data_IF_121234246170
#
_entry.id   IF_121234246170
#
_cell.length_a   1.000
_cell.length_b   1.000
_cell.length_c   1.000
_cell.angle_alpha   90.00
_cell.angle_beta   90.00
_cell.angle_gamma   90.00
#
_symmetry.space_group_name_H-M   'P 1'
#
loop_
_entity.id
_entity.type
_entity.pdbx_description
1 polymer ?
#
# COMPACT_ATOMS: atom_id res chain seq x y z
N UNK A 1 -12.45 -5.85 10.51
CA UNK A 1 -11.65 -4.73 9.75
C UNK A 1 -10.33 -5.15 9.80
N UNK A 2 -10.16 -6.74 9.71
CA UNK A 2 -8.78 -7.61 9.39
C UNK A 2 -8.43 -7.31 7.90
N UNK A 3 -9.30 -7.90 7.49
CA UNK A 3 -9.45 -8.07 5.98
C UNK A 3 -8.56 -6.83 5.10
N UNK A 4 -8.65 -5.74 4.92
CA UNK A 4 -8.26 -4.53 4.04
C UNK A 4 -6.50 -4.64 4.57
N UNK A 5 -6.37 -4.40 5.82
CA UNK A 5 -5.12 -4.25 6.27
C UNK A 5 -4.36 -6.02 5.43
N UNK A 6 -5.29 -6.67 6.40
CA UNK A 6 -3.97 -8.10 4.94
C UNK A 6 -3.80 -8.09 4.14
N UNK A 7 -4.73 -7.90 3.27
CA UNK A 7 -5.21 -7.77 1.80
C UNK A 7 -3.65 -6.79 1.24
N UNK A 8 -4.00 -5.56 2.06
CA UNK A 8 -2.79 -4.13 2.05
C UNK A 8 -1.72 -4.82 1.61
N UNK A 9 -0.99 -5.53 3.32
CA UNK A 9 0.32 -6.08 3.50
C UNK A 9 0.41 -6.96 2.31
N UNK A 10 -0.22 -7.70 2.01
CA UNK A 10 0.28 -8.74 1.29
C UNK A 10 0.47 -8.33 -0.15
N UNK A 11 -0.38 -7.61 -0.94
CA UNK A 11 0.20 -6.54 -2.00
C UNK A 11 1.29 -5.76 -2.02
N UNK A 12 1.19 -5.04 -0.83
CA UNK A 12 2.74 -4.51 -0.74
C UNK A 12 3.98 -5.99 -0.76
N UNK A 13 3.83 -6.75 0.12
CA UNK A 13 5.15 -7.58 -0.36
C UNK A 13 4.79 -8.54 -1.51
N UNK A 14 4.22 -8.82 -1.57
CA UNK A 14 4.34 -9.38 -2.91
C UNK A 14 4.53 -8.98 -4.53
N UNK A 15 3.51 -7.77 -4.40
CA UNK A 15 3.56 -7.15 -5.66
C UNK A 15 3.96 -6.01 -6.39
N UNK A 16 3.65 -4.79 -4.92
CA UNK A 16 4.32 -3.33 -4.99
C UNK A 16 5.85 -4.02 -4.92
N UNK A 17 6.35 -4.53 -4.04
CA UNK A 17 7.97 -4.23 -3.33
C UNK A 17 8.17 -5.91 -3.81
N UNK A 18 7.25 -6.75 -4.27
CA UNK A 18 8.15 -7.95 -4.88
C UNK A 18 9.18 -8.72 -4.42
N UNK A 19 8.89 -8.89 -3.06
CA UNK A 19 9.57 -9.37 -1.94
C UNK A 19 11.37 -8.54 -2.01
N UNK A 20 11.42 -7.46 -2.32
CA UNK A 20 12.87 -6.59 -2.08
C UNK A 20 12.69 -5.82 -1.07
N UNK A 21 13.24 -6.41 -0.17
CA UNK A 21 13.54 -5.97 0.62
C UNK A 21 15.00 -5.07 1.78
N UNK A 22 15.18 -4.22 1.92
CA UNK A 22 16.72 -3.69 2.30
C UNK A 22 16.90 -3.71 3.48
N UNK A 23 17.95 -3.65 4.30
CA UNK A 23 18.16 -3.75 5.52
C UNK A 23 17.47 -2.55 6.66
N UNK A 24 17.21 -0.90 5.79
CA UNK A 24 16.87 -0.05 6.43
C UNK A 24 15.09 0.07 6.95
N UNK A 25 14.46 -1.41 6.94
CA UNK A 25 13.69 -1.69 6.94
C UNK A 25 12.74 -1.01 9.07
N UNK A 26 14.18 -1.27 9.71
CA UNK A 26 14.21 -1.21 10.84
C UNK A 26 14.42 0.26 11.38
N UNK A 27 14.84 1.43 10.15
CA UNK A 27 15.32 2.24 10.18
C UNK A 27 14.57 3.72 11.25
N UNK A 28 14.45 4.79 11.83
CA UNK A 28 13.77 5.77 12.28
C UNK A 28 13.40 6.51 11.14
N UNK A 29 14.58 6.75 11.34
CA UNK A 29 14.74 7.96 9.89
C UNK A 29 15.74 7.72 8.83
N UNK A 30 15.09 8.02 7.46
CA UNK A 30 16.10 8.19 6.09
C UNK A 30 15.37 6.73 5.87
N UNK A 31 16.32 6.36 4.54
CA UNK A 31 15.83 5.43 4.13
C UNK A 31 15.06 4.80 3.27
N UNK A 32 14.57 3.56 2.48
CA UNK A 32 14.09 3.32 1.97
C UNK A 32 12.16 3.10 2.15
N UNK A 33 12.20 3.21 3.62
CA UNK A 33 10.58 2.86 4.00
C UNK A 33 10.28 4.45 5.01
N UNK A 34 10.89 5.45 5.01
CA UNK A 34 10.38 6.69 5.58
C UNK A 34 9.79 7.79 4.32
N UNK A 35 9.50 7.05 3.48
CA UNK A 35 8.60 7.80 2.63
C UNK A 35 9.06 9.30 2.30
N UNK A 36 7.84 9.72 2.64
CA UNK A 36 7.69 11.54 3.02
C UNK A 36 7.56 11.50 4.53
N UNK A 37 8.31 12.07 5.12
CA UNK A 37 8.21 12.42 6.72
C UNK A 37 7.91 11.30 7.43
N UNK A 38 8.03 9.70 6.79
CA UNK A 38 7.75 8.68 7.82
C UNK A 38 5.95 7.93 7.17
N UNK A 39 5.64 8.59 6.26
CA UNK A 39 4.00 8.30 5.87
C UNK A 39 4.43 7.84 4.44
N UNK A 40 3.96 6.24 4.69
CA UNK A 40 3.43 5.69 3.33
C UNK A 40 1.40 6.44 2.69
N UNK A 41 1.43 7.89 2.24
CA UNK A 41 0.80 8.23 2.00
C UNK A 41 -0.64 7.35 0.76
N UNK A 42 -0.39 6.58 -0.05
CA UNK A 42 -1.07 5.59 -0.79
C UNK A 42 -1.25 4.35 0.23
N UNK A 43 -0.35 4.19 1.10
CA UNK A 43 -0.85 2.68 2.11
C UNK A 43 -1.91 3.59 2.59
N UNK A 44 -2.18 4.27 3.48
CA UNK A 44 -2.84 5.08 4.41
C UNK A 44 -4.23 5.27 3.56
N UNK A 45 -4.76 6.18 2.60
CA UNK A 45 -5.39 6.41 1.74
C UNK A 45 -6.00 5.09 1.38
N UNK A 46 -5.70 3.83 0.96
CA UNK A 46 -5.64 2.96 0.40
C UNK A 46 -6.66 2.09 1.48
N UNK A 47 -6.07 1.75 2.70
CA UNK A 47 -6.69 1.22 4.00
C UNK A 47 -7.89 2.01 4.39
N UNK A 48 -7.92 3.03 4.07
CA UNK A 48 -9.40 4.39 5.29
C UNK A 48 -10.61 3.71 3.95
N UNK A 49 -9.87 3.79 2.68
CA UNK A 49 -11.36 3.60 1.52
C UNK A 49 -11.48 2.29 1.54
N UNK A 50 -10.26 1.26 1.67
CA UNK A 50 -11.46 0.05 1.61
C UNK A 50 -11.47 -0.48 2.59
N UNK A 51 -11.67 0.12 3.89
CA UNK A 51 -12.31 0.45 5.41
C UNK A 51 -13.37 0.55 4.95
N UNK A 52 -13.89 1.78 4.56
CA UNK A 52 -14.73 2.81 3.88
C UNK A 52 -16.02 2.21 3.25
N UNK A 53 -15.23 1.35 2.28
CA UNK A 53 -15.73 0.49 1.15
C UNK A 53 -16.78 -0.67 1.79
N UNK A 54 -15.88 -1.74 2.59
CA UNK A 54 -16.40 -2.65 3.63
C UNK A 54 -17.55 -2.40 4.25
N UNK A 55 -17.39 -0.77 4.63
CA UNK A 55 -18.73 -0.36 5.66
C UNK A 55 -19.86 -0.46 4.91
N UNK A 56 -19.29 0.37 3.59
CA UNK A 56 -20.89 0.96 2.96
C UNK A 56 -21.67 -0.44 2.09
N UNK A 57 -20.41 -1.60 1.90
CA UNK A 57 -21.42 -3.16 1.38
C UNK A 57 -21.80 -4.10 2.59
N UNK A 58 -21.42 -3.62 3.67
CA UNK A 58 -21.71 -4.42 5.17
C UNK A 58 -22.77 -4.18 5.34
N UNK A 59 -23.41 -2.58 5.22
CA UNK A 59 -24.66 -2.03 5.81
C UNK A 59 -25.67 -1.54 4.89
N UNK A 60 -25.14 -1.60 3.55
CA UNK A 60 -25.78 -0.78 2.50
C UNK A 60 -26.49 -1.92 1.37
N UNK A 61 -25.67 -2.62 1.50
CA UNK A 61 -26.25 -3.61 0.28
C UNK A 61 -26.61 -4.64 0.58
N UNK A 62 -27.44 -5.28 1.08
CA UNK A 62 -28.05 -6.54 1.62
C UNK A 62 -27.50 -7.66 1.15
N UNK A 63 -27.84 -7.62 -0.71
CA UNK A 63 -27.72 -8.22 -1.94
C UNK A 63 -26.70 -8.95 -1.74
N UNK A 64 -25.44 -8.17 -2.10
CA UNK A 64 -23.80 -8.33 -2.03
C UNK A 64 -23.48 -8.80 -0.48
N UNK A 65 -23.91 -8.77 0.15
CA UNK A 65 -23.61 -9.40 1.77
C UNK A 65 -23.72 -10.75 1.91
N UNK A 66 -25.20 -11.13 0.84
CA UNK A 66 -25.71 -12.63 1.35
C UNK A 66 -25.09 -13.52 0.24
N UNK A 67 -24.93 -12.76 -0.97
CA UNK A 67 -24.18 -13.44 -1.92
C UNK A 67 -22.62 -13.92 -2.10
N UNK A 68 -21.96 -12.98 -1.69
CA UNK A 68 -20.47 -13.23 -2.04
C UNK A 68 -19.42 -12.55 -0.36
N UNK A 69 -20.04 -12.01 0.60
CA UNK A 69 -19.83 -11.33 1.23
C UNK A 69 -18.86 -10.42 1.43
N UNK A 70 -18.95 -9.01 2.06
CA UNK A 70 -18.03 -7.65 1.95
C UNK A 70 -16.54 -8.06 1.45
N UNK A 71 -16.13 -9.01 2.28
CA UNK A 71 -14.64 -9.48 2.23
C UNK A 71 -14.23 -9.42 0.66
N UNK A 72 -14.63 -9.65 -0.09
CA UNK A 72 -14.02 -10.50 -1.86
C UNK A 72 -14.21 -9.30 -2.22
N UNK A 73 -15.09 -8.20 -2.68
CA UNK A 73 -15.34 -6.68 -3.41
C UNK A 73 -14.41 -5.77 -2.27
N UNK A 74 -14.07 -6.35 -1.25
CA UNK A 74 -13.19 -4.79 -0.69
C UNK A 74 -11.94 -5.26 -0.58
N UNK A 75 -11.22 -6.91 -0.93
CA UNK A 75 -9.63 -7.17 -1.46
C UNK A 75 -9.47 -6.50 -2.86
N UNK A 76 -10.56 -7.10 -3.70
CA UNK A 76 -9.91 -6.54 -4.85
C UNK A 76 -10.13 -4.95 -5.17
N UNK A 77 -10.85 -4.31 -4.30
CA UNK A 77 -10.72 -2.84 -4.31
C UNK A 77 -9.05 -2.24 -3.98
N UNK A 78 -8.53 -3.20 -2.81
CA UNK A 78 -7.44 -2.54 -2.16
C UNK A 78 -6.50 -3.19 -3.18
N UNK A 79 -6.99 -4.31 -3.56
CA UNK A 79 -5.61 -4.64 -4.28
C UNK A 79 -5.16 -3.71 -6.29
N UNK A 80 -6.52 -3.11 -6.17
CA UNK A 80 -6.30 -2.69 -7.57
C UNK A 80 -5.87 -1.61 -7.17
N UNK A 81 -6.59 -0.87 -6.04
CA UNK A 81 -5.83 0.60 -5.78
C UNK A 81 -4.68 0.59 -5.43
N UNK A 82 -4.38 -0.31 -4.48
CA UNK A 82 -2.67 -0.27 -3.79
C UNK A 82 -1.51 -0.42 -4.65
N UNK A 83 -1.86 -1.79 -5.88
CA UNK A 83 -1.21 -1.88 -6.69
C UNK A 83 -0.88 -0.95 -7.45
N UNK A 84 -1.49 -0.10 -7.88
CA UNK A 84 -1.63 1.04 -9.16
C UNK A 84 -0.85 2.36 -8.48
N UNK A 85 -0.99 2.39 -7.52
CA UNK A 85 -0.67 4.23 -6.95
C UNK A 85 0.35 3.35 -5.74
N UNK A 86 0.42 2.72 -4.91
CA UNK A 86 1.40 1.63 -4.21
C UNK A 86 2.74 1.46 -5.17
N UNK A 87 2.59 1.17 -6.15
CA UNK A 87 3.64 0.68 -7.32
C UNK A 87 4.24 1.89 -7.94
N UNK A 88 3.50 2.86 -8.36
CA UNK A 88 3.78 4.16 -8.92
C UNK A 88 4.83 4.89 -8.00
N UNK A 89 4.01 5.08 -6.61
CA UNK A 89 4.62 6.05 -5.43
C UNK A 89 6.00 5.14 -5.16
N UNK A 90 6.16 3.58 -4.78
CA UNK A 90 7.32 3.10 -4.64
C UNK A 90 8.71 3.22 -5.44
N UNK A 91 7.80 3.44 -7.26
CA UNK A 91 9.55 3.42 -7.79
C UNK A 91 9.36 4.59 -8.14
N UNK A 92 8.47 5.61 -7.94
CA UNK A 92 8.74 7.21 -8.13
C UNK A 92 9.80 7.42 -6.81
N UNK A 93 9.81 6.73 -5.58
CA UNK A 93 10.71 7.28 -4.50
C UNK A 93 12.05 6.44 -4.58
N UNK A 94 12.06 5.07 -4.77
CA UNK A 94 13.32 4.16 -5.63
C UNK A 94 14.25 4.65 -6.64
N UNK A 95 13.86 5.70 -7.31
CA UNK A 95 14.17 6.62 -8.49
C UNK A 95 15.08 8.18 -7.95
N UNK A 96 14.26 8.33 -7.08
CA UNK A 96 14.37 9.98 -6.28
C UNK A 96 15.78 9.21 -5.68
N UNK A 97 16.04 8.63 -4.78
CA UNK A 97 17.02 7.43 -4.25
C UNK A 97 18.05 7.62 -4.71
N UNK A 98 18.40 7.07 -5.99
CA UNK A 98 19.46 6.38 -6.75
C UNK A 98 20.04 7.58 -7.17
N UNK A 99 19.09 8.86 -7.69
CA UNK A 99 19.53 9.81 -7.82
C UNK A 99 20.30 10.47 -7.22
N UNK A 100 19.53 10.52 -5.92
CA UNK A 100 20.43 11.45 -4.35
C UNK A 100 21.74 10.52 -4.14
N UNK A 101 22.08 9.51 -4.10
CA UNK A 101 23.39 8.35 -4.21
C UNK A 101 24.37 9.15 -5.18
N UNK A 102 23.53 9.18 -6.35
CA UNK A 102 24.69 9.26 -7.76
C UNK A 102 25.42 10.66 -7.50
N UNK A 103 24.66 11.70 -6.98
CA UNK A 103 24.88 13.17 -6.90
C UNK A 103 26.03 13.05 -5.48
N UNK A 104 25.51 12.21 -4.71
CA UNK A 104 26.76 11.99 -3.17
C UNK A 104 28.12 11.56 -4.04
N UNK A 105 28.05 10.69 -4.75
CA UNK A 105 29.07 9.70 -5.36
C UNK A 105 29.83 10.40 -6.54
N UNK A 106 29.30 11.60 -7.12
CA UNK A 106 29.88 12.70 -7.85
C UNK A 106 31.06 13.58 -7.61
N UNK A 107 30.19 14.04 -6.34
CA UNK A 107 30.91 15.62 -5.39
C UNK A 107 31.47 15.12 -4.60
#
# INVERSE_FOLDING_TARGET
MVVPLWTLTLVDYFLVKARRYYDDLFAQEGGHYWYRGGWNWPAVITLLSGTALYWIIAFGLPILRETISAALPTMAFVVVVYYFWGRSGWEKHLRALREARLVEASG
#
